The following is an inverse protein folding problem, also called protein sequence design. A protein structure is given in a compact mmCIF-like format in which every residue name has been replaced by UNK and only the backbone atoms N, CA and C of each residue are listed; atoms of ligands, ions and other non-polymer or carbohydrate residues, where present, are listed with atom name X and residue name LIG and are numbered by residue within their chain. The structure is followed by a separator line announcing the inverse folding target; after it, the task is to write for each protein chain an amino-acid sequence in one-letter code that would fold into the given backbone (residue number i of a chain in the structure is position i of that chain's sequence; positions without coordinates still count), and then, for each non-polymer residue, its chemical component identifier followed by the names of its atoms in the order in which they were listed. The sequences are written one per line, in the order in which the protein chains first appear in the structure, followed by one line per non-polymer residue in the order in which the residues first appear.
data_IF_309409673013
#
_entry.id   IF_309409673013
#
_cell.length_a   1.000
_cell.length_b   1.000
_cell.length_c   1.000
_cell.angle_alpha   90.00
_cell.angle_beta   90.00
_cell.angle_gamma   90.00
#
_symmetry.space_group_name_H-M   'P 1'
#
loop_
_entity.id
_entity.type
_entity.pdbx_description
1 polymer ?
#
# COMPACT_ATOMS: atom_id res chain seq x y z
N UNK A 1 -0.70 -12.79 -7.47
CA UNK A 1 -1.44 -12.79 -5.98
C UNK A 1 -2.45 -13.02 -5.45
N UNK A 2 -3.27 -13.63 -4.27
CA UNK A 2 -4.58 -13.11 -4.10
C UNK A 2 -4.87 -11.69 -3.07
N UNK A 3 -5.51 -11.19 -3.26
CA UNK A 3 -6.23 -9.62 -2.48
C UNK A 3 -7.55 -9.70 -2.25
N UNK A 4 -7.72 -9.49 -1.13
CA UNK A 4 -8.59 -8.99 -0.35
C UNK A 4 -9.83 -7.72 -0.66
N UNK A 5 -10.55 -8.06 -1.25
CA UNK A 5 -11.43 -6.80 -1.84
C UNK A 5 -12.29 -6.40 -1.09
N UNK A 6 -12.28 -5.49 -0.24
CA UNK A 6 -13.06 -4.79 1.22
C UNK A 6 -14.54 -4.62 0.72
N UNK A 7 -14.24 -3.95 0.15
CA UNK A 7 -16.02 -3.21 -0.92
C UNK A 7 -16.73 -4.45 -1.46
N UNK A 8 -16.16 -4.79 -2.35
CA UNK A 8 -16.73 -6.39 -3.05
C UNK A 8 -16.82 -7.70 -2.14
N UNK A 9 -16.35 -7.34 -0.67
CA UNK A 9 -16.14 -8.55 0.03
C UNK A 9 -15.80 -10.05 -0.50
N UNK A 10 -14.85 -9.73 -1.69
CA UNK A 10 -14.51 -11.09 -2.43
C UNK A 10 -12.89 -11.11 -2.45
N UNK A 11 -12.31 -12.49 -2.52
CA UNK A 11 -10.78 -12.05 -2.68
C UNK A 11 -10.58 -12.13 -4.42
N UNK A 12 -9.63 -11.48 -4.70
CA UNK A 12 -9.47 -10.79 -5.72
C UNK A 12 -8.01 -11.93 -6.25
N UNK A 13 -7.76 -12.59 -7.20
CA UNK A 13 -6.73 -12.84 -8.52
C UNK A 13 -5.97 -11.82 -9.08
N UNK A 14 -4.71 -10.97 -8.39
CA UNK A 14 -4.21 -9.89 -8.99
C UNK A 14 -2.75 -10.45 -9.75
N UNK A 15 -2.31 -10.12 -11.00
CA UNK A 15 -1.06 -10.01 -11.75
C UNK A 15 0.06 -9.89 -10.79
N UNK A 16 0.06 -9.91 -9.82
CA UNK A 16 1.17 -9.47 -9.37
C UNK A 16 1.39 -8.03 -8.83
N UNK A 17 2.12 -7.23 -8.70
CA UNK A 17 2.24 -5.91 -8.59
C UNK A 17 1.88 -5.16 -9.53
N UNK A 18 1.92 -5.39 -10.51
CA UNK A 18 1.89 -4.19 -12.14
C UNK A 18 0.36 -4.81 -11.74
N UNK A 19 -0.19 -5.76 -11.34
CA UNK A 19 -2.21 -5.48 -11.10
C UNK A 19 -2.42 -4.71 -10.23
N UNK A 20 -1.54 -4.44 -9.10
CA UNK A 20 -2.02 -3.30 -8.06
C UNK A 20 -1.55 -2.38 -8.23
N UNK A 21 -0.62 -2.00 -8.80
CA UNK A 21 -0.39 -0.48 -9.67
C UNK A 21 -1.43 -0.23 -10.49
N UNK A 22 -1.75 -0.86 -11.52
CA UNK A 22 -3.14 -0.69 -12.29
C UNK A 22 -4.14 -0.22 -11.27
N UNK A 23 -4.73 -1.13 -10.41
CA UNK A 23 -5.95 -0.95 -9.66
C UNK A 23 -5.80 0.30 -9.01
N UNK A 24 -4.25 0.66 -8.32
CA UNK A 24 -4.34 2.35 -7.60
C UNK A 24 -4.54 3.12 -9.06
N UNK A 25 -4.04 3.20 -10.02
CA UNK A 25 -4.18 4.06 -10.96
C UNK A 25 -5.74 4.20 -11.56
N UNK A 26 -6.57 3.15 -11.55
CA UNK A 26 -8.00 2.83 -11.48
C UNK A 26 -9.09 3.80 -10.17
N UNK A 27 -7.93 4.31 -9.64
CA UNK A 27 -8.52 4.78 -8.14
C UNK A 27 -8.83 4.24 -6.73
N UNK A 28 -8.42 2.79 -6.68
CA UNK A 28 -8.49 1.77 -5.94
C UNK A 28 -7.61 2.33 -4.57
N UNK A 29 -7.77 1.86 -3.75
CA UNK A 29 -6.97 1.96 -2.15
C UNK A 29 -6.15 0.65 -2.39
N UNK A 30 -4.90 0.74 -2.47
CA UNK A 30 -4.57 -0.83 -1.88
C UNK A 30 -3.48 -0.83 -0.31
N UNK A 31 -3.83 -1.27 0.41
CA UNK A 31 -3.12 -1.60 1.65
C UNK A 31 -2.96 -2.54 2.03
N UNK A 32 -1.01 -2.60 2.26
CA UNK A 32 -0.22 -3.12 2.41
C UNK A 32 -0.19 -3.67 4.48
N UNK A 33 -0.41 -4.99 4.44
CA UNK A 33 -0.23 -5.14 6.35
C UNK A 33 1.20 -5.74 6.28
N UNK A 34 2.02 -5.27 6.55
CA UNK A 34 3.40 -5.46 7.03
C UNK A 34 2.98 -6.83 8.37
N UNK A 35 4.20 -7.55 8.05
CA UNK A 35 4.51 -8.96 8.92
C UNK A 35 4.87 -8.11 10.50
N UNK A 36 5.64 -7.13 9.97
CA UNK A 36 6.40 -6.73 11.75
C UNK A 36 6.20 -5.01 11.47
N UNK A 37 6.05 -4.57 12.49
CA UNK A 37 6.49 -3.13 12.65
C UNK A 37 7.46 -2.47 11.71
N UNK A 38 7.73 -1.62 10.98
CA UNK A 38 8.54 -0.71 10.37
C UNK A 38 8.92 0.43 11.30
N UNK A 39 10.47 0.92 11.38
CA UNK A 39 10.16 2.30 11.88
C UNK A 39 10.93 2.94 10.59
N UNK A 40 10.86 4.52 10.36
CA UNK A 40 11.42 4.98 9.49
C UNK A 40 13.24 5.37 9.89
N UNK A 41 13.87 5.47 9.21
CA UNK A 41 15.46 5.52 9.55
C UNK A 41 15.94 6.17 10.74
N UNK A 42 14.96 7.61 11.33
CA UNK A 42 15.25 8.25 12.54
C UNK A 42 14.51 7.57 13.75
N UNK A 43 13.63 6.55 13.69
CA UNK A 43 13.26 6.32 14.90
C UNK A 43 11.57 6.54 15.29
N UNK A 44 11.20 7.63 14.49
CA UNK A 44 10.24 8.61 15.33
C UNK A 44 9.00 8.41 14.75
N UNK A 45 8.92 7.50 14.26
CA UNK A 45 7.69 7.13 13.20
C UNK A 45 7.88 5.33 12.99
N UNK A 46 6.87 4.77 13.26
CA UNK A 46 6.63 3.12 13.23
C UNK A 46 5.06 3.14 12.69
N UNK A 47 4.70 1.73 11.52
CA UNK A 47 3.49 1.55 11.37
C UNK A 47 3.95 0.11 11.00
N UNK A 48 2.54 -0.24 10.92
CA UNK A 48 2.28 -1.67 10.65
C UNK A 48 1.22 -2.07 9.46
N UNK A 49 0.93 -0.88 8.80
CA UNK A 49 -0.30 -1.04 7.70
C UNK A 49 0.34 0.57 6.88
N UNK A 50 0.59 -0.08 4.95
CA UNK A 50 1.13 1.05 4.45
C UNK A 50 -0.24 1.46 3.57
N UNK A 51 -0.91 2.52 3.40
CA UNK A 51 -2.18 2.34 2.36
C UNK A 51 -1.37 3.21 1.21
N UNK A 52 -1.70 2.41 -0.20
CA UNK A 52 -0.99 3.13 -1.00
C UNK A 52 -2.36 3.79 -2.26
N UNK A 53 -2.46 5.03 -2.68
CA UNK A 53 -3.01 5.10 -3.81
C UNK A 53 -2.78 6.18 -4.78
N UNK A 54 -3.02 6.10 -6.15
CA UNK A 54 -2.82 7.28 -7.07
C UNK A 54 -3.53 8.31 -6.75
N UNK A 55 -2.46 9.39 -6.81
CA UNK A 55 -2.81 10.98 -6.90
C UNK A 55 -3.02 11.45 -8.47
N UNK A 56 -2.47 11.08 -9.47
CA UNK A 56 -2.17 11.20 -10.72
C UNK A 56 -1.87 10.05 -11.30
N UNK A 57 -1.51 9.77 -12.62
CA UNK A 57 -1.00 8.32 -13.41
C UNK A 57 -0.01 8.39 -13.01
N UNK A 58 1.16 9.40 -12.52
CA UNK A 58 2.56 8.91 -12.58
C UNK A 58 2.91 9.45 -11.01
N UNK A 59 1.63 9.61 -10.31
CA UNK A 59 2.23 9.90 -8.34
C UNK A 59 1.03 9.45 -7.90
N UNK A 60 2.27 8.86 -6.77
CA UNK A 60 1.37 7.76 -6.07
C UNK A 60 1.78 8.41 -4.51
N UNK A 61 1.15 7.94 -3.72
CA UNK A 61 1.05 8.36 -1.90
C UNK A 61 0.66 7.00 -0.98
N UNK A 62 1.91 7.50 -0.17
CA UNK A 62 1.75 6.31 0.82
C UNK A 62 1.33 6.79 1.90
N UNK A 63 0.24 6.35 2.52
CA UNK A 63 0.31 7.34 4.17
C UNK A 63 0.29 5.74 5.17
N UNK A 64 0.26 5.87 6.17
CA UNK A 64 0.76 4.82 6.96
C UNK A 64 -0.14 4.75 8.08
N UNK A 65 -0.50 3.58 8.71
CA UNK A 65 -0.97 3.42 10.19
C UNK A 65 -0.18 2.37 11.26
N UNK A 66 -0.32 2.82 12.21
CA UNK A 66 0.20 1.97 13.27
C UNK A 66 -0.69 2.02 14.20
N UNK A 67 -1.06 0.39 14.50
CA UNK A 67 -2.27 -0.24 15.49
C UNK A 67 -3.48 0.21 14.98
N UNK A 68 -4.10 0.68 13.82
CA UNK A 68 -5.17 0.78 13.68
C UNK A 68 -5.68 2.15 13.64
N UNK A 69 -4.07 3.09 14.33
CA UNK A 69 -4.42 4.63 14.14
C UNK A 69 -3.60 5.33 12.98
N UNK A 70 -4.72 5.95 12.49
CA UNK A 70 -4.09 6.46 11.04
C UNK A 70 -2.85 8.08 11.27
N UNK A 71 -1.72 7.56 10.71
CA UNK A 71 -1.27 8.47 11.16
C UNK A 71 -0.84 9.45 9.94
N UNK A 72 -0.78 10.96 10.79
CA UNK A 72 -0.40 12.34 9.85
C UNK A 72 0.78 11.92 8.86
N UNK A 73 1.56 11.49 8.90
CA UNK A 73 2.66 11.38 7.96
C UNK A 73 2.48 10.55 6.44
N UNK A 74 2.89 11.10 5.68
CA UNK A 74 2.38 10.39 3.97
C UNK A 74 3.64 10.50 3.04
N UNK A 75 4.09 9.97 1.96
CA UNK A 75 5.44 10.18 1.15
C UNK A 75 4.60 10.31 -0.10
N UNK A 76 5.09 10.92 -0.92
CA UNK A 76 4.13 10.94 -2.66
C UNK A 76 5.66 9.97 -3.47
N UNK A 77 5.24 9.41 -3.47
CA UNK A 77 6.21 8.56 -4.97
C UNK A 77 5.75 8.94 -6.58
N UNK A 78 7.10 8.90 -7.46
CA UNK A 78 6.79 8.38 -8.44
C UNK A 78 6.72 7.53 -8.94
N UNK A 79 6.73 6.85 -10.10
CA UNK A 79 6.59 5.77 -10.46
C UNK A 79 7.90 4.72 -10.30
N UNK A 80 8.99 5.54 -10.16
CA UNK A 80 10.04 4.81 -10.28
C UNK A 80 10.25 4.37 -9.13
N UNK A 81 9.74 5.17 -7.97
CA UNK A 81 10.47 5.24 -6.52
C UNK A 81 9.23 4.05 -5.63
N UNK A 82 7.43 4.02 -6.85
CA UNK A 82 7.13 3.24 -6.12
C UNK A 82 7.44 1.66 -6.50
N UNK A 83 8.23 1.63 -7.95
CA UNK A 83 8.99 -0.01 -8.23
C UNK A 83 10.20 -0.21 -6.93
N UNK A 84 10.59 0.31 -6.29
CA UNK A 84 11.72 0.27 -5.61
C UNK A 84 11.03 0.11 -4.23
N UNK A 85 10.01 0.63 -4.01
CA UNK A 85 9.10 0.75 -2.32
C UNK A 85 8.27 -0.10 -2.11
N UNK A 86 7.20 -0.18 -3.29
CA UNK A 86 5.76 -1.01 -3.44
C UNK A 86 6.32 -1.98 -3.60
N UNK A 87 6.55 -2.89 -2.21
CA UNK A 87 6.81 -4.34 -1.90
C UNK A 87 5.30 -5.49 -1.28
N UNK A 88 4.53 -5.46 -2.19
CA UNK A 88 3.33 -6.21 -2.02
C UNK A 88 3.43 -7.82 -1.16
N UNK A 89 4.65 -8.27 -1.73
CA UNK A 89 5.14 -10.01 -1.99
C UNK A 89 5.56 -9.76 -0.04
N UNK A 90 6.26 -8.74 0.50
CA UNK A 90 6.72 -9.13 1.55
C UNK A 90 5.49 -8.69 2.78
N UNK A 91 4.59 -8.20 2.52
CA UNK A 91 3.28 -7.94 3.29
C UNK A 91 2.73 -9.69 3.18
N UNK A 92 2.07 -9.24 4.79
CA UNK A 92 1.70 -10.37 5.30
C UNK A 92 -0.07 -10.63 4.87
N UNK A 93 -0.49 -9.59 4.83
CA UNK A 93 -1.38 -9.45 3.72
C UNK A 93 -1.57 -7.92 3.12
N UNK A 94 -2.63 -8.00 1.70
CA UNK A 94 -2.71 -7.40 1.12
C UNK A 94 -4.42 -7.20 0.51
N UNK A 95 -4.84 -5.85 1.23
CA UNK A 95 -6.49 -5.63 0.84
C UNK A 95 -6.79 -4.62 -0.27
N UNK A 96 -7.60 -4.46 -0.57
CA UNK A 96 -7.80 -3.42 -1.64
C UNK A 96 -9.31 -2.67 -1.31
N UNK A 97 -9.52 -1.16 -0.85
CA UNK A 97 -10.45 -0.47 -0.37
C UNK A 97 -10.92 0.21 -1.66
#
# INVERSE_FOLDING_TARGET
MKVYDTVKKVELEVDGTRGLIQLMRDGRQVDLYLKEKKSDEDGYMSWDVEHWSSIDVKRFIRCYSLEGRVLGESTGHNIYDLENEFKPDEAAKVELS
#
